data_IF_595632253195
#
_entry.id   IF_595632253195
#
_cell.length_a   1.000
_cell.length_b   1.000
_cell.length_c   1.000
_cell.angle_alpha   90.00
_cell.angle_beta   90.00
_cell.angle_gamma   90.00
#
_symmetry.space_group_name_H-M   'P 1'
#
loop_
_entity.id
_entity.type
_entity.pdbx_description
1 polymer ?
#
# COMPACT_ATOMS: atom_id res chain seq x y z
N UNK A 1 -17.38 -6.37 -15.81
CA UNK A 1 -16.02 -7.09 -15.28
C UNK A 1 -15.35 -5.73 -15.46
N UNK A 2 -15.08 -5.58 -14.37
CA UNK A 2 -14.05 -4.81 -13.59
C UNK A 2 -13.72 -4.34 -12.18
N UNK A 3 -13.98 -5.87 -11.75
CA UNK A 3 -13.49 -6.68 -10.20
C UNK A 3 -12.22 -6.90 -10.76
N UNK A 4 -11.63 -7.09 -11.70
CA UNK A 4 -10.02 -8.17 -11.51
C UNK A 4 -9.14 -7.33 -11.51
N UNK A 5 -9.32 -5.95 -12.00
CA UNK A 5 -7.81 -4.71 -11.57
C UNK A 5 -7.33 -4.46 -10.19
N UNK A 6 -8.60 -4.07 -9.11
CA UNK A 6 -8.88 -3.71 -8.33
C UNK A 6 -8.55 -4.97 -7.22
N UNK A 7 -8.90 -6.47 -7.70
CA UNK A 7 -8.01 -7.78 -7.04
C UNK A 7 -6.67 -7.57 -7.02
N UNK A 8 -6.13 -7.55 -8.48
CA UNK A 8 -5.21 -7.60 -8.28
C UNK A 8 -4.23 -6.80 -7.42
N UNK A 9 -4.84 -5.21 -7.21
CA UNK A 9 -3.69 -4.15 -7.43
C UNK A 9 -4.06 -4.82 -5.96
N UNK A 10 -4.81 -5.25 -4.91
CA UNK A 10 -5.00 -5.54 -3.52
C UNK A 10 -4.20 -6.69 -3.57
N UNK A 11 -4.17 -7.59 -4.24
CA UNK A 11 -3.07 -8.85 -4.00
C UNK A 11 -1.61 -8.60 -4.49
N UNK A 12 -1.24 -7.61 -5.15
CA UNK A 12 0.44 -6.62 -5.50
C UNK A 12 0.25 -6.44 -3.96
N UNK A 13 -0.39 -5.32 -3.54
CA UNK A 13 -0.12 -4.03 -2.20
C UNK A 13 0.07 -5.53 -1.32
N UNK A 14 -0.98 -6.52 -0.81
CA UNK A 14 -0.85 -7.42 0.16
C UNK A 14 0.51 -8.35 -0.23
N UNK A 15 1.46 -8.70 -1.37
CA UNK A 15 2.44 -8.92 -1.92
C UNK A 15 3.21 -8.13 -0.82
N UNK A 16 3.50 -7.18 -1.59
CA UNK A 16 4.16 -6.04 -0.47
C UNK A 16 4.61 -6.25 0.38
N UNK A 17 3.10 -5.86 0.98
CA UNK A 17 3.00 -5.69 2.68
C UNK A 17 1.91 -6.19 3.54
N UNK A 18 2.37 -7.84 3.30
CA UNK A 18 1.32 -8.89 4.04
C UNK A 18 0.52 -8.76 5.44
N UNK A 19 0.12 -7.18 5.73
CA UNK A 19 -1.03 -7.40 6.88
C UNK A 19 -1.49 -6.17 6.61
N UNK A 20 -0.70 -5.09 5.91
CA UNK A 20 -1.66 -3.81 5.95
C UNK A 20 -2.65 -3.49 5.28
N UNK A 21 -4.06 -3.74 6.35
CA UNK A 21 -5.17 -3.48 5.83
C UNK A 21 -4.88 -2.27 4.52
N UNK A 22 -5.16 -2.13 3.63
CA UNK A 22 -5.06 -1.34 2.58
C UNK A 22 -5.96 0.14 2.53
N UNK A 23 -7.67 -0.63 3.17
CA UNK A 23 -8.11 0.38 4.33
C UNK A 23 -7.26 1.17 5.19
N UNK A 24 -6.97 1.30 5.83
CA UNK A 24 -5.93 2.21 6.44
C UNK A 24 -5.12 3.16 6.19
N UNK A 25 -4.80 2.56 5.15
CA UNK A 25 -3.45 3.61 4.12
C UNK A 25 -4.06 4.25 2.79
N UNK A 26 -5.38 3.81 2.26
CA UNK A 26 -5.89 4.25 1.29
C UNK A 26 -6.32 5.90 1.21
N UNK A 27 -7.07 5.82 3.07
CA UNK A 27 -7.38 7.24 2.78
C UNK A 27 -6.58 8.22 3.48
N UNK A 28 -5.11 7.72 3.93
CA UNK A 28 -4.15 8.37 4.39
C UNK A 28 -3.36 9.29 3.44
N UNK A 29 -3.04 10.78 3.74
CA UNK A 29 -2.18 10.88 2.32
C UNK A 29 -0.98 10.31 2.08
N UNK A 30 -0.45 10.12 0.94
CA UNK A 30 1.56 9.84 0.69
C UNK A 30 2.43 10.08 1.90
N UNK A 31 2.22 11.02 2.38
CA UNK A 31 3.58 11.21 4.32
C UNK A 31 2.70 10.54 5.12
N UNK A 32 1.74 10.67 4.98
CA UNK A 32 1.01 10.08 6.30
C UNK A 32 1.08 8.30 5.84
N UNK A 33 0.56 8.09 5.29
CA UNK A 33 0.83 6.63 4.80
C UNK A 33 2.68 6.00 4.87
N UNK A 34 3.02 6.49 4.44
CA UNK A 34 4.84 6.79 4.80
C UNK A 34 5.28 6.29 5.89
N UNK A 35 5.07 7.15 6.78
CA UNK A 35 5.28 7.74 8.27
C UNK A 35 4.35 6.19 8.72
N UNK A 36 3.33 5.48 8.10
CA UNK A 36 2.31 4.76 8.97
C UNK A 36 3.05 3.18 8.66
N UNK A 37 3.68 3.44 7.72
CA UNK A 37 4.36 2.31 6.76
C UNK A 37 5.88 1.77 7.91
N UNK A 38 6.45 3.06 8.25
CA UNK A 38 8.07 2.74 8.40
C UNK A 38 7.96 2.44 10.18
N UNK A 39 6.92 2.61 10.52
CA UNK A 39 6.25 2.75 11.68
C UNK A 39 5.85 1.12 12.11
N UNK A 40 5.14 1.18 11.48
CA UNK A 40 3.98 -0.58 11.49
C UNK A 40 5.16 -1.75 11.25
N UNK A 41 6.05 -1.42 10.35
CA UNK A 41 6.79 -2.55 9.95
C UNK A 41 8.14 -2.36 10.01
N UNK A 42 8.74 -1.33 10.90
CA UNK A 42 10.21 -1.12 11.34
C UNK A 42 11.30 -1.04 9.77
N UNK A 43 11.83 0.12 9.39
CA UNK A 43 12.27 0.12 8.48
C UNK A 43 12.46 -0.63 7.71
N UNK A 44 11.61 -0.93 6.65
CA UNK A 44 11.33 -1.61 5.35
C UNK A 44 12.12 -0.85 4.27
N UNK A 45 12.35 -1.20 3.83
CA UNK A 45 13.26 -0.54 2.28
C UNK A 45 12.73 0.43 1.19
N UNK A 46 13.28 1.71 1.70
CA UNK A 46 11.92 2.91 1.06
C UNK A 46 12.06 2.34 -0.42
N UNK A 47 12.37 1.82 -1.11
CA UNK A 47 11.85 0.98 -2.13
C UNK A 47 10.73 0.35 -2.43
N UNK A 48 10.27 -0.34 -1.11
CA UNK A 48 9.49 -1.04 -1.20
C UNK A 48 7.97 -0.36 -0.97
N UNK A 49 7.97 0.57 -0.55
CA UNK A 49 7.38 1.55 0.54
C UNK A 49 6.88 2.50 -0.64
N UNK A 50 7.64 2.69 -1.45
CA UNK A 50 7.21 3.32 -2.59
C UNK A 50 6.53 2.73 -3.45
N UNK A 51 7.19 1.51 -3.91
CA UNK A 51 6.24 0.70 -4.48
C UNK A 51 4.78 0.53 -3.76
N UNK A 52 4.64 0.23 -3.04
CA UNK A 52 3.54 0.01 -2.06
C UNK A 52 2.82 1.30 -2.58
N UNK A 53 3.20 2.35 -2.07
CA UNK A 53 2.09 3.53 -2.29
C UNK A 53 1.64 4.43 -3.70
N UNK A 54 2.35 3.09 -4.49
CA UNK A 54 1.86 3.79 -6.40
C UNK A 54 0.69 2.72 -6.57
N UNK A 55 0.74 1.73 -5.90
CA UNK A 55 -0.19 0.33 -5.93
C UNK A 55 -1.48 1.36 -5.10
N UNK A 56 -1.53 1.85 -3.80
CA UNK A 56 -2.65 2.63 -3.63
C UNK A 56 -2.89 3.76 -4.30
N UNK A 57 -1.92 4.63 -4.78
CA UNK A 57 -2.38 6.04 -5.52
C UNK A 57 -2.98 5.40 -7.10
N UNK A 58 -2.94 4.04 -7.40
CA UNK A 58 -3.75 3.51 -8.36
C UNK A 58 -5.48 2.85 -8.17
N UNK A 59 -5.32 2.87 -6.58
CA UNK A 59 -6.78 2.04 -6.17
C UNK A 59 -7.54 2.99 -6.09
N UNK A 60 -7.19 4.58 -5.91
CA UNK A 60 -8.09 5.67 -5.51
C UNK A 60 -8.84 6.40 -6.94
#
# INVERSE_FOLDING_TARGET
MHTDETEKLVDEAHAIFNATSIHEVIDLDKPAARAFLMKAYGNYDSALIDQYLEVIDKLR
#
